data_IF_974747961373
#
_entry.id   IF_974747961373
#
_cell.length_a   1.000
_cell.length_b   1.000
_cell.length_c   1.000
_cell.angle_alpha   90.00
_cell.angle_beta   90.00
_cell.angle_gamma   90.00
#
_symmetry.space_group_name_H-M   'P 1'
#
loop_
_entity.id
_entity.type
_entity.pdbx_description
1 polymer ?
#
# COMPACT_ATOMS: atom_id res chain seq x y z
N UNK A 1 26.71 -2.96 -7.52
CA UNK A 1 25.01 -2.86 -6.70
C UNK A 1 23.87 -2.80 -7.30
N UNK A 2 24.04 -4.39 -8.22
CA UNK A 2 22.90 -4.37 -9.41
C UNK A 2 22.00 -5.51 -9.38
N UNK A 3 22.27 -6.17 -7.96
CA UNK A 3 21.36 -7.18 -7.55
C UNK A 3 20.31 -7.38 -6.43
N UNK A 4 20.43 -6.32 -5.61
CA UNK A 4 19.38 -6.72 -4.37
C UNK A 4 17.87 -6.47 -4.80
N UNK A 5 17.49 -5.30 -5.63
CA UNK A 5 16.54 -5.03 -6.42
C UNK A 5 15.38 -5.77 -6.97
N UNK A 6 16.40 -7.18 -7.39
CA UNK A 6 15.58 -8.26 -8.36
C UNK A 6 14.96 -9.03 -7.20
N UNK A 7 15.42 -9.05 -5.62
CA UNK A 7 14.83 -10.21 -5.01
C UNK A 7 13.94 -9.32 -3.84
N UNK A 8 13.52 -8.14 -4.18
CA UNK A 8 12.66 -7.09 -3.67
C UNK A 8 11.23 -7.82 -3.22
N UNK A 9 10.80 -8.44 -2.67
CA UNK A 9 10.00 -8.67 -2.46
C UNK A 9 8.08 -8.29 -2.15
N UNK A 10 7.11 -8.94 -3.32
CA UNK A 10 6.28 -8.34 -3.17
C UNK A 10 5.43 -8.19 -1.84
N UNK A 11 5.49 -9.19 -0.94
CA UNK A 11 5.29 -9.18 0.97
C UNK A 11 5.57 -7.75 1.03
N UNK A 12 6.60 -6.88 0.67
CA UNK A 12 6.35 -6.17 1.69
C UNK A 12 5.21 -5.07 1.63
N UNK A 13 3.76 -5.38 0.74
CA UNK A 13 2.79 -5.05 0.62
C UNK A 13 2.00 -5.36 1.35
N UNK A 14 2.13 -6.34 2.24
CA UNK A 14 1.30 -6.49 3.75
C UNK A 14 1.06 -5.88 4.70
N UNK A 15 2.54 -4.74 4.70
CA UNK A 15 2.90 -4.34 5.36
C UNK A 15 2.59 -2.48 5.55
N UNK A 16 2.10 -2.22 4.04
CA UNK A 16 1.22 -1.18 3.90
C UNK A 16 -0.63 -1.60 4.32
N UNK A 17 -0.77 -2.97 3.88
CA UNK A 17 -2.15 -3.23 4.02
C UNK A 17 -2.21 -3.44 4.96
N UNK A 18 -1.46 -3.69 6.27
CA UNK A 18 -1.53 -4.19 7.75
C UNK A 18 -1.78 -2.62 8.73
N UNK A 19 -0.77 -1.46 8.15
CA UNK A 19 -0.21 -0.51 8.63
C UNK A 19 -1.64 0.36 8.15
N UNK A 20 -2.35 0.44 6.87
CA UNK A 20 -3.33 1.23 6.84
C UNK A 20 -4.75 0.71 7.33
N UNK A 21 -4.79 -0.42 7.67
CA UNK A 21 -5.78 -0.84 8.61
C UNK A 21 -5.89 -0.52 10.05
N UNK A 22 -4.41 -0.30 10.41
CA UNK A 22 -4.34 0.63 11.86
C UNK A 22 -4.45 2.33 12.02
N UNK A 23 -4.52 2.62 10.84
CA UNK A 23 -4.70 4.17 10.30
C UNK A 23 -6.03 4.20 10.02
N UNK A 24 -7.19 3.28 9.81
CA UNK A 24 -8.10 3.23 9.97
C UNK A 24 -8.73 3.45 11.14
N UNK A 25 -8.33 2.51 12.15
CA UNK A 25 -9.03 2.42 13.39
C UNK A 25 -8.78 3.42 13.98
N UNK A 26 -7.20 3.70 14.14
CA UNK A 26 -6.54 5.41 14.60
C UNK A 26 -7.75 6.41 14.36
N UNK A 27 -8.14 6.78 12.76
CA UNK A 27 -9.39 7.81 12.99
C UNK A 27 -10.62 7.12 13.03
N UNK A 28 -11.05 6.22 13.30
CA UNK A 28 -12.35 6.03 14.20
C UNK A 28 -12.22 6.41 15.85
N UNK A 29 -10.76 6.04 16.85
CA UNK A 29 -10.68 6.25 17.94
C UNK A 29 -10.30 8.05 17.94
N UNK A 30 -9.64 8.77 16.69
CA UNK A 30 -10.23 9.91 16.78
C UNK A 30 -11.42 10.64 16.33
N UNK A 31 -12.59 10.24 16.05
CA UNK A 31 -13.61 10.53 15.79
C UNK A 31 -14.79 10.56 17.09
N UNK A 32 -14.44 8.90 17.91
CA UNK A 32 -14.82 9.05 19.17
C UNK A 32 -14.17 9.78 20.40
N UNK A 33 -13.23 10.61 20.18
CA UNK A 33 -12.26 11.61 21.21
C UNK A 33 -11.57 10.58 22.51
N UNK A 34 -11.23 9.77 21.50
CA UNK A 34 -10.31 8.59 22.48
C UNK A 34 -9.43 8.93 22.42
N UNK A 35 -8.73 9.12 21.01
CA UNK A 35 -6.80 9.89 20.81
C UNK A 35 -7.06 10.97 19.72
N UNK A 36 -5.81 11.25 20.74
CA UNK A 36 -5.49 12.90 19.93
C UNK A 36 -5.49 12.79 18.05
N UNK A 37 -5.62 13.98 17.60
CA UNK A 37 -5.04 13.16 16.25
C UNK A 37 -4.02 13.10 15.41
N UNK A 38 -3.14 13.73 15.81
CA UNK A 38 -1.64 14.02 16.21
C UNK A 38 -1.07 12.57 15.71
N UNK A 39 -1.75 11.30 16.17
CA UNK A 39 -1.18 10.27 16.12
C UNK A 39 -1.55 8.96 14.74
N UNK A 40 -2.88 9.91 14.49
CA UNK A 40 -3.55 9.40 13.18
C UNK A 40 -2.92 10.27 12.10
N UNK A 41 -2.55 11.58 12.15
CA UNK A 41 -1.89 12.07 11.27
C UNK A 41 -0.99 11.62 11.03
N UNK A 42 -0.11 11.39 12.24
CA UNK A 42 1.86 10.80 11.72
C UNK A 42 1.31 9.54 11.33
N UNK A 43 0.51 8.51 11.90
CA UNK A 43 0.49 7.19 11.21
C UNK A 43 0.26 7.09 10.09
N UNK A 44 -0.81 8.22 9.36
CA UNK A 44 -1.47 8.35 7.90
C UNK A 44 -0.21 8.56 7.12
N UNK A 45 0.79 9.43 7.71
CA UNK A 45 1.41 10.42 6.44
C UNK A 45 2.80 9.06 6.54
N UNK A 46 3.10 8.59 7.68
CA UNK A 46 3.89 7.19 7.52
C UNK A 46 3.85 6.50 6.70
N UNK A 47 2.28 5.81 6.82
CA UNK A 47 2.01 5.00 5.80
C UNK A 47 1.97 5.38 4.31
N UNK A 48 1.67 6.54 3.94
CA UNK A 48 1.34 6.79 2.62
C UNK A 48 2.97 6.88 2.19
N UNK A 49 4.14 7.87 2.77
CA UNK A 49 5.44 7.65 2.89
C UNK A 49 5.86 6.03 2.19
N UNK A 50 5.97 5.38 3.22
CA UNK A 50 6.18 3.70 2.78
C UNK A 50 5.79 2.50 1.88
N UNK A 51 4.18 3.60 1.61
CA UNK A 51 4.00 3.04 0.28
C UNK A 51 4.18 3.49 -0.79
N UNK A 52 5.17 4.84 -1.07
CA UNK A 52 5.39 5.27 -2.02
C UNK A 52 6.71 5.09 -2.23
N UNK A 53 7.03 4.57 -1.26
CA UNK A 53 8.70 3.83 -1.45
C UNK A 53 8.53 2.71 -1.87
N UNK A 54 7.88 1.71 -1.64
CA UNK A 54 7.70 0.23 -1.84
C UNK A 54 7.44 0.21 -2.94
N UNK A 55 6.07 1.14 -3.59
CA UNK A 55 5.89 0.77 -5.25
C UNK A 55 6.58 1.41 -5.73
N UNK A 56 7.43 2.62 -5.49
CA UNK A 56 8.52 2.72 -6.35
C UNK A 56 9.64 2.04 -6.67
N UNK A 57 9.62 1.11 -5.31
CA UNK A 57 11.02 -0.33 -5.47
C UNK A 57 10.80 -0.68 -6.27
N UNK A 58 9.23 -1.68 -6.54
CA UNK A 58 8.90 -2.49 -7.08
C UNK A 58 8.58 -2.42 -8.55
N UNK A 59 8.10 -1.05 -8.29
CA UNK A 59 7.81 -0.06 -10.01
C UNK A 59 9.17 -0.32 -10.68
N UNK A 60 9.92 -0.22 -10.25
CA UNK A 60 11.51 -0.35 -10.64
C UNK A 60 12.22 -1.56 -11.32
N UNK A 61 11.64 -2.39 -9.88
CA UNK A 61 11.98 -3.67 -10.22
C UNK A 61 11.16 -4.55 -11.28
N UNK A 62 9.79 -4.27 -11.31
CA UNK A 62 9.14 -4.39 -13.01
C UNK A 62 9.30 -3.62 -14.13
N UNK A 63 9.98 -2.66 -14.11
CA UNK A 63 10.46 -2.67 -15.60
C UNK A 63 11.73 -2.88 -15.73
N UNK A 64 12.55 -3.06 -15.01
CA UNK A 64 14.05 -3.49 -15.28
C UNK A 64 14.09 -5.08 -15.19
N UNK A 65 13.35 -5.53 -13.98
CA UNK A 65 13.41 -6.95 -14.07
C UNK A 65 12.65 -7.70 -14.15
N UNK A 66 11.76 -7.84 -15.08
CA UNK A 66 10.06 -8.05 -15.37
C UNK A 66 10.05 -9.64 -15.20
N UNK A 67 11.50 -10.41 -15.74
CA UNK A 67 11.49 -11.70 -15.79
C UNK A 67 11.10 -12.32 -14.04
N UNK A 68 11.76 -11.76 -13.14
CA UNK A 68 11.65 -12.21 -11.73
C UNK A 68 9.97 -11.85 -11.23
N UNK A 69 9.71 -10.64 -11.75
CA UNK A 69 8.34 -10.52 -11.67
C UNK A 69 7.20 -11.43 -11.95
N UNK A 70 7.51 -12.18 -13.22
CA UNK A 70 6.66 -13.10 -14.15
C UNK A 70 7.20 -14.59 -12.99
N UNK A 71 8.38 -14.36 -12.36
CA UNK A 71 8.91 -15.69 -11.33
C UNK A 71 7.77 -15.76 -10.29
N UNK A 72 7.53 -14.13 -9.58
CA UNK A 72 6.98 -14.00 -8.07
C UNK A 72 5.64 -14.73 -8.45
N UNK A 73 4.99 -14.31 -9.71
CA UNK A 73 3.75 -14.31 -10.44
C UNK A 73 3.40 -15.71 -10.23
N UNK A 74 3.93 -16.46 -11.04
CA UNK A 74 4.38 -18.29 -11.25
C UNK A 74 4.22 -19.30 -9.63
N UNK A 75 4.46 -18.20 -8.83
CA UNK A 75 5.09 -18.58 -7.74
C UNK A 75 3.51 -18.61 -6.97
N UNK A 76 3.22 -20.28 -6.31
CA UNK A 76 1.94 -20.37 -5.65
C UNK A 76 1.47 -19.87 -4.71
N UNK A 77 2.95 -19.47 -3.75
CA UNK A 77 2.73 -18.31 -2.40
C UNK A 77 2.48 -17.30 -2.80
N UNK A 78 3.38 -16.58 -3.99
CA UNK A 78 3.82 -15.02 -3.88
C UNK A 78 2.70 -14.19 -5.08
N UNK A 79 1.87 -14.86 -5.62
CA UNK A 79 0.94 -14.82 -6.39
C UNK A 79 -0.20 -14.46 -5.53
N UNK A 80 -0.34 -14.47 -4.50
CA UNK A 80 -1.12 -13.87 -3.22
C UNK A 80 -1.44 -12.50 -2.96
N UNK A 81 0.06 -12.53 -2.77
CA UNK A 81 0.68 -10.93 -2.86
C UNK A 81 0.53 -9.58 -3.47
N UNK A 82 0.27 -10.37 -4.82
CA UNK A 82 -0.41 -8.91 -6.01
C UNK A 82 -1.82 -8.82 -5.62
N UNK A 83 -2.69 -8.94 -5.33
CA UNK A 83 -3.98 -8.88 -4.54
C UNK A 83 -3.46 -7.63 -3.57
N UNK A 84 -2.60 -7.57 -2.68
CA UNK A 84 -2.08 -6.64 -1.90
C UNK A 84 -1.84 -5.76 -2.04
N UNK A 85 -1.35 -5.25 -3.58
CA UNK A 85 -0.96 -3.96 -3.98
C UNK A 85 -2.04 -3.66 -4.44
N UNK A 86 -3.33 -3.82 -4.82
CA UNK A 86 -4.72 -3.45 -4.77
C UNK A 86 -5.45 -3.01 -4.04
N UNK A 87 -5.05 -3.87 -2.77
CA UNK A 87 -6.08 -3.96 -1.01
C UNK A 87 -5.46 -2.35 -0.81
N UNK A 88 -4.23 -2.39 -0.93
CA UNK A 88 -2.90 -1.34 -0.37
C UNK A 88 -4.14 0.39 -0.63
N UNK A 89 -3.70 0.29 -2.10
CA UNK A 89 -4.61 1.23 -2.97
C UNK A 89 -6.05 1.68 -2.12
N UNK A 90 -6.92 0.56 -1.70
CA UNK A 90 -8.36 0.65 -1.45
C UNK A 90 -8.12 0.96 0.01
N UNK A 91 -7.19 0.78 0.69
CA UNK A 91 -7.15 0.63 2.26
C UNK A 91 -6.40 2.16 2.07
N UNK A 92 -5.64 2.65 1.53
CA UNK A 92 -5.52 4.07 1.43
C UNK A 92 -6.48 4.86 1.42
N UNK A 93 -7.26 4.69 -0.01
CA UNK A 93 -8.36 5.82 -0.32
C UNK A 93 -9.37 5.58 0.50
N UNK A 94 -9.83 4.78 1.76
CA UNK A 94 -10.64 4.93 3.14
C UNK A 94 -10.11 5.63 4.22
N UNK A 95 -8.90 5.59 4.28
CA UNK A 95 -7.76 6.45 5.27
C UNK A 95 -7.68 8.16 4.80
N UNK A 96 -7.76 7.97 3.61
CA UNK A 96 -7.54 9.73 2.73
C UNK A 96 -8.85 10.04 2.42
N UNK A 97 -10.09 9.40 2.78
CA UNK A 97 -11.01 9.82 2.59
C UNK A 97 -11.83 11.50 3.67
N UNK A 98 -11.36 11.28 4.60
CA UNK A 98 -11.72 12.28 5.69
C UNK A 98 -10.74 13.67 5.29
N UNK A 99 -9.90 13.63 4.66
CA UNK A 99 -8.89 14.62 4.07
C UNK A 99 -8.74 15.33 3.02
N UNK A 100 -8.44 14.02 2.12
CA UNK A 100 -8.59 14.62 0.33
C UNK A 100 -9.09 13.85 -0.22
N UNK A 101 -10.78 13.94 -0.40
CA UNK A 101 -11.69 13.61 -1.20
C UNK A 101 -11.22 13.00 -2.33
N UNK A 102 -10.59 14.02 -3.26
CA UNK A 102 -9.94 13.90 -4.75
C UNK A 102 -8.94 13.11 -4.44
N UNK A 103 -8.14 12.99 -3.59
CA UNK A 103 -6.89 11.58 -3.75
C UNK A 103 -7.47 10.53 -3.06
N UNK A 104 -8.49 10.49 -2.29
CA UNK A 104 -9.22 9.40 -1.73
C UNK A 104 -9.76 8.45 -2.93
N UNK A 105 -10.59 9.27 -4.38
CA UNK A 105 -11.00 8.61 -5.34
C UNK A 105 -10.22 8.56 -6.65
N UNK A 106 -8.80 9.09 -6.14
CA UNK A 106 -7.69 8.38 -7.36
C UNK A 106 -7.27 7.22 -7.12
N UNK A 107 -6.75 6.82 -5.70
CA UNK A 107 -6.50 5.58 -4.85
C UNK A 107 -7.60 4.88 -4.87
N UNK A 108 -9.09 5.20 -4.87
CA UNK A 108 -9.95 4.11 -5.16
C UNK A 108 -9.83 3.42 -6.90
N UNK A 109 -10.06 4.52 -7.88
CA UNK A 109 -9.78 4.09 -8.68
C UNK A 109 -9.00 3.18 -9.40
N UNK A 110 -7.57 3.41 -9.01
CA UNK A 110 -6.56 2.51 -9.31
C UNK A 110 -6.58 1.46 -8.69
N UNK A 111 -7.06 1.17 -7.63
CA UNK A 111 -7.02 -0.07 -6.84
C UNK A 111 -8.67 -0.64 -6.85
N UNK A 112 -9.68 -0.42 -7.48
CA UNK A 112 -10.76 -1.05 -8.29
C UNK A 112 -9.85 -1.64 -9.43
N UNK A 113 -9.12 -1.03 -10.68
CA UNK A 113 -9.18 -1.05 -11.96
C UNK A 113 -7.93 -2.33 -11.33
N UNK A 114 -6.89 -2.45 -10.36
CA UNK A 114 -6.04 -3.33 -10.15
C UNK A 114 -6.58 -5.03 -9.65
N UNK A 115 -7.76 -4.90 -9.22
CA UNK A 115 -8.42 -5.66 -8.27
C UNK A 115 -9.11 -6.91 -9.30
N UNK A 116 -9.66 -6.30 -10.53
CA UNK A 116 -10.37 -7.14 -11.43
C UNK A 116 -9.42 -7.47 -12.69
#
# INVERSE_FOLDING_TARGET
MKERLQFFPITAYSIIMGLSGLVIVFSKFYHMQWLPKFLFDGLLFFTLALFLVISFLYGRKAIRHFDEVKKDFNHRIRVNFFSAISISFLMLSIAFLAYWPFLAMVFWWVGVLLHT
#
